data_IF_858311235843
#
_entry.id   IF_858311235843
#
_cell.length_a   1.000
_cell.length_b   1.000
_cell.length_c   1.000
_cell.angle_alpha   90.00
_cell.angle_beta   90.00
_cell.angle_gamma   90.00
#
_symmetry.space_group_name_H-M   'P 1'
#
loop_
_entity.id
_entity.type
_entity.pdbx_description
1 polymer ?
#
# COMPACT_ATOMS: atom_id res chain seq x y z
N UNK A 1 -18.89 11.61 -27.40
CA UNK A 1 -19.00 11.49 -25.78
C UNK A 1 -17.62 12.43 -25.33
N UNK A 2 -16.90 12.91 -24.72
CA UNK A 2 -15.74 13.89 -24.64
C UNK A 2 -15.17 12.92 -23.55
N UNK A 3 -13.71 11.90 -23.36
CA UNK A 3 -13.16 11.14 -21.95
C UNK A 3 -12.38 12.57 -21.60
N UNK A 4 -12.73 12.41 -20.51
CA UNK A 4 -11.81 13.62 -19.57
C UNK A 4 -10.52 12.89 -19.09
N UNK A 5 -9.49 13.44 -19.70
CA UNK A 5 -8.43 12.82 -19.13
C UNK A 5 -8.42 12.96 -17.16
N UNK A 6 -8.48 12.21 -16.56
CA UNK A 6 -8.42 11.99 -15.25
C UNK A 6 -6.87 12.57 -15.22
N UNK A 7 -6.45 13.66 -14.47
CA UNK A 7 -5.09 14.03 -14.29
C UNK A 7 -4.41 12.64 -13.57
N UNK A 8 -3.41 11.67 -13.84
CA UNK A 8 -3.13 10.68 -13.04
C UNK A 8 -2.21 11.60 -12.15
N UNK A 9 -2.08 11.61 -10.29
CA UNK A 9 -1.55 11.97 -9.51
C UNK A 9 -0.39 11.07 -9.36
N UNK A 10 0.75 10.69 -10.00
CA UNK A 10 2.31 9.81 -9.46
C UNK A 10 2.53 10.65 -8.28
N UNK A 11 2.58 9.67 -7.29
CA UNK A 11 3.31 9.64 -5.92
C UNK A 11 4.38 8.85 -5.73
N UNK A 12 5.36 8.94 -5.63
CA UNK A 12 6.68 8.14 -4.87
C UNK A 12 7.41 8.51 -3.23
N UNK A 13 7.29 7.48 -2.77
CA UNK A 13 8.15 7.73 -1.39
C UNK A 13 8.79 6.68 -1.40
N UNK A 14 10.21 6.81 -0.97
CA UNK A 14 11.47 6.04 -0.74
C UNK A 14 11.56 5.52 0.57
N UNK A 15 12.49 4.57 1.21
CA UNK A 15 12.67 4.82 2.58
C UNK A 15 13.88 4.43 2.07
N UNK A 16 14.53 5.22 2.64
CA UNK A 16 16.20 5.72 2.62
C UNK A 16 16.33 5.10 4.46
N UNK A 17 16.78 4.36 4.35
CA UNK A 17 17.58 3.90 5.50
C UNK A 17 19.02 4.30 5.67
N UNK A 18 19.73 4.64 6.34
CA UNK A 18 21.09 4.31 6.61
C UNK A 18 21.37 2.90 7.08
N UNK A 19 21.02 2.48 8.07
CA UNK A 19 20.83 0.89 8.58
C UNK A 19 20.28 -0.11 7.56
N UNK A 20 21.15 -1.13 7.35
CA UNK A 20 20.72 -2.36 6.38
C UNK A 20 19.75 -3.29 7.51
N UNK A 21 18.86 -2.42 8.37
CA UNK A 21 17.89 -3.41 9.09
C UNK A 21 16.59 -3.98 8.02
N UNK A 22 16.76 -5.35 7.66
CA UNK A 22 15.50 -5.60 7.14
C UNK A 22 14.25 -5.70 7.48
N UNK A 23 14.04 -5.07 9.45
CA UNK A 23 12.84 -5.06 9.81
C UNK A 23 12.07 -3.85 9.28
N UNK A 24 13.11 -2.90 9.53
CA UNK A 24 12.67 -1.38 8.71
C UNK A 24 11.83 -1.68 7.49
N UNK A 25 12.13 -2.15 6.70
CA UNK A 25 11.92 -2.35 4.81
C UNK A 25 10.40 -3.15 5.15
N UNK A 26 10.19 -4.18 5.87
CA UNK A 26 9.06 -4.69 6.30
C UNK A 26 7.74 -3.70 6.73
N UNK A 27 8.52 -2.83 7.85
CA UNK A 27 7.66 -2.04 8.39
C UNK A 27 7.28 -0.97 7.89
N UNK A 28 7.83 -0.62 6.70
CA UNK A 28 7.74 0.80 5.71
C UNK A 28 6.33 0.00 4.95
N UNK A 29 6.94 -0.91 4.11
CA UNK A 29 5.64 -1.68 2.87
C UNK A 29 4.81 -1.40 3.44
N UNK A 30 4.37 -2.05 5.02
CA UNK A 30 2.96 -2.35 5.43
C UNK A 30 2.61 -1.17 5.99
N UNK A 31 3.19 -0.53 6.27
CA UNK A 31 2.60 0.97 6.46
C UNK A 31 2.12 1.37 5.48
N UNK A 32 3.13 1.78 4.25
CA UNK A 32 2.77 1.90 2.90
C UNK A 32 1.38 1.76 2.62
N UNK A 33 1.58 0.20 2.33
CA UNK A 33 -0.03 -0.47 1.67
C UNK A 33 -0.74 -0.04 2.36
N UNK A 34 -0.90 -0.52 3.89
CA UNK A 34 -2.05 0.22 4.57
C UNK A 34 -2.42 1.15 4.67
N UNK A 35 -2.27 2.24 4.27
CA UNK A 35 -2.34 4.21 4.16
C UNK A 35 -3.29 4.17 2.57
N UNK A 36 -2.76 3.49 1.68
CA UNK A 36 -3.17 3.21 0.53
C UNK A 36 -4.12 2.87 0.61
N UNK A 37 -4.67 1.41 0.85
CA UNK A 37 -5.90 0.39 1.67
C UNK A 37 -6.90 1.41 2.50
N UNK A 38 -6.35 2.05 3.86
CA UNK A 38 -7.12 3.04 4.08
C UNK A 38 -7.84 4.20 3.33
N UNK A 39 -6.99 4.87 2.25
CA UNK A 39 -7.30 6.08 1.46
C UNK A 39 -8.75 5.47 0.66
N UNK A 40 -8.16 4.51 -0.09
CA UNK A 40 -9.13 3.77 -1.43
C UNK A 40 -10.54 3.80 -0.11
N UNK A 41 -10.46 2.95 0.40
CA UNK A 41 -11.64 2.69 1.49
C UNK A 41 -12.13 4.29 1.80
N UNK A 42 -11.99 4.84 2.48
CA UNK A 42 -12.27 6.30 2.64
C UNK A 42 -12.99 6.96 1.43
N UNK A 43 -12.44 7.03 0.38
CA UNK A 43 -12.59 7.56 -1.15
C UNK A 43 -13.59 6.85 -1.58
N UNK A 44 -13.92 5.17 -1.70
CA UNK A 44 -15.26 4.49 -1.74
C UNK A 44 -16.60 4.54 -0.58
N UNK A 45 -15.96 5.17 0.20
CA UNK A 45 -16.96 5.10 0.69
C UNK A 45 -17.26 3.88 1.69
N UNK A 46 -16.13 3.11 1.94
CA UNK A 46 -16.21 1.48 2.24
C UNK A 46 -16.33 1.64 4.35
N UNK A 47 -17.28 1.91 4.64
CA UNK A 47 -17.08 1.73 6.00
C UNK A 47 -17.81 0.86 6.89
N UNK A 48 -17.58 0.07 8.00
CA UNK A 48 -18.08 -0.64 8.50
C UNK A 48 -18.24 -2.11 7.91
N UNK A 49 -19.47 -2.84 7.89
CA UNK A 49 -20.14 -4.02 7.60
C UNK A 49 -19.25 -4.24 5.76
N UNK A 50 -19.80 -2.95 5.48
CA UNK A 50 -19.61 -3.35 3.38
C UNK A 50 -18.25 -2.91 3.01
N UNK A 51 -17.18 -2.14 4.42
CA UNK A 51 -15.67 -2.72 4.52
C UNK A 51 -15.40 -4.28 4.43
N UNK A 52 -15.92 -4.82 5.42
CA UNK A 52 -15.81 -6.23 5.67
C UNK A 52 -16.20 -7.20 4.72
N UNK A 53 -17.57 -7.13 4.05
CA UNK A 53 -17.76 -7.93 2.98
C UNK A 53 -17.07 -7.36 1.54
N UNK A 54 -16.53 -6.53 1.28
CA UNK A 54 -16.15 -6.14 0.31
C UNK A 54 -14.63 -6.43 0.33
N UNK A 55 -13.82 -6.72 1.37
CA UNK A 55 -12.55 -6.94 1.35
C UNK A 55 -12.52 -8.33 1.81
N UNK A 56 -13.90 -9.10 2.04
CA UNK A 56 -13.55 -10.78 2.39
C UNK A 56 -12.86 -10.87 4.10
N UNK A 57 -13.26 -9.56 5.01
CA UNK A 57 -12.65 -9.68 6.61
C UNK A 57 -13.87 -9.73 7.20
N UNK A 58 -13.02 -9.76 8.51
CA UNK A 58 -14.20 -9.55 10.28
C UNK A 58 -14.03 -8.12 10.39
N UNK A 59 -15.18 -7.66 10.66
CA UNK A 59 -15.26 -6.55 11.12
C UNK A 59 -14.40 -5.99 12.08
N UNK A 60 -13.90 -6.55 12.74
CA UNK A 60 -12.60 -5.95 13.69
C UNK A 60 -11.56 -5.90 12.63
N UNK A 61 -10.98 -5.99 11.98
CA UNK A 61 -9.91 -6.35 10.73
C UNK A 61 -10.56 -4.87 9.89
N UNK A 62 -11.80 -4.79 9.82
CA UNK A 62 -12.04 -3.37 8.36
C UNK A 62 -12.08 -2.67 9.84
N UNK A 63 -12.42 -2.44 10.53
CA UNK A 63 -12.55 -1.41 11.60
C UNK A 63 -10.98 -1.06 12.47
N UNK A 64 -10.04 -1.76 12.32
CA UNK A 64 -8.60 -1.63 12.41
C UNK A 64 -8.18 -0.90 11.69
N UNK A 65 -8.26 -1.48 10.19
CA UNK A 65 -7.75 -0.72 8.95
C UNK A 65 -8.06 0.56 8.81
N UNK A 66 -9.41 1.01 9.09
CA UNK A 66 -9.83 2.17 8.74
C UNK A 66 -9.53 3.00 10.32
N UNK A 67 -8.81 2.76 11.24
CA UNK A 67 -8.61 3.36 12.16
C UNK A 67 -6.93 3.44 12.95
N UNK A 68 -6.36 3.09 11.20
CA UNK A 68 -4.77 3.60 10.74
C UNK A 68 -4.46 2.17 11.85
N UNK A 69 -4.67 1.00 12.20
CA UNK A 69 -3.98 0.37 12.91
C UNK A 69 -3.86 -1.20 11.76
N UNK A 70 -2.05 -1.66 11.93
CA UNK A 70 -2.20 -2.40 10.65
C UNK A 70 -0.89 -3.76 10.98
N UNK A 71 -0.37 -3.02 12.25
CA UNK A 71 0.65 -3.90 12.49
C UNK A 71 0.55 -4.86 12.48
N UNK A 72 -0.92 -5.47 12.82
CA UNK A 72 -1.50 -6.63 13.11
C UNK A 72 -1.33 -7.91 12.05
N UNK A 73 -1.51 -6.94 10.76
CA UNK A 73 -1.82 -7.73 9.31
C UNK A 73 -0.50 -8.38 8.88
N UNK A 74 -0.25 -9.17 8.09
CA UNK A 74 0.79 -9.60 7.54
C UNK A 74 1.32 -8.99 5.98
N UNK A 75 2.27 -8.87 5.92
CA UNK A 75 2.31 -8.32 4.51
C UNK A 75 1.62 -9.03 2.78
N UNK A 76 1.65 -10.67 3.07
CA UNK A 76 0.49 -11.06 2.21
C UNK A 76 -0.87 -10.90 2.56
N UNK A 77 -1.49 -10.84 3.96
CA UNK A 77 -2.42 -10.10 4.06
C UNK A 77 -2.89 -8.35 3.23
N UNK A 78 -2.19 -7.86 3.56
CA UNK A 78 -2.47 -6.63 2.95
C UNK A 78 -2.35 -6.65 1.04
N UNK A 79 -1.18 -7.25 1.06
CA UNK A 79 -1.49 -7.63 -0.75
C UNK A 79 -2.27 -8.12 -0.80
N UNK A 80 -3.56 -9.28 -0.75
CA UNK A 80 -4.54 -9.31 -0.92
C UNK A 80 -5.76 -8.55 -0.86
N UNK A 81 -5.80 -7.51 0.18
CA UNK A 81 -6.52 -6.80 0.47
C UNK A 81 -6.78 -5.57 -0.99
N UNK A 82 -5.25 -5.49 -0.96
CA UNK A 82 -5.06 -4.47 -2.32
C UNK A 82 -5.80 -4.81 -3.82
N UNK A 83 -5.38 -6.28 -3.45
CA UNK A 83 -6.03 -6.82 -4.96
C UNK A 83 -7.95 -7.51 -4.88
N UNK A 84 -8.07 -7.35 -3.33
CA UNK A 84 -9.70 -6.82 -3.27
C UNK A 84 -10.47 -5.83 -3.17
N UNK A 85 -9.42 -4.34 -3.52
CA UNK A 85 -9.47 -3.41 -4.21
C UNK A 85 -9.41 -3.04 -5.65
N UNK A 86 -9.35 -3.84 -6.28
CA UNK A 86 -9.02 -3.79 -7.90
C UNK A 86 -7.59 -2.83 -7.48
N UNK A 87 -6.79 -3.22 -7.13
CA UNK A 87 -5.55 -2.14 -7.06
C UNK A 87 -4.24 -3.21 -7.69
N UNK A 88 -3.82 -3.17 -8.66
CA UNK A 88 -2.63 -4.08 -8.60
C UNK A 88 -1.35 -3.39 -8.46
N UNK A 89 -0.30 -4.41 -7.71
CA UNK A 89 0.84 -4.34 -7.06
C UNK A 89 2.09 -4.59 -8.21
N UNK A 90 2.84 -3.83 -8.92
CA UNK A 90 4.13 -4.16 -9.34
C UNK A 90 5.19 -4.43 -8.56
N UNK A 91 5.80 -5.59 -8.57
CA UNK A 91 7.35 -5.19 -7.71
C UNK A 91 8.28 -5.37 -9.31
N UNK A 92 9.07 -4.40 -9.03
CA UNK A 92 10.37 -4.49 -9.92
C UNK A 92 11.69 -3.69 -9.40
N UNK A 93 12.68 -5.08 -9.83
CA UNK A 93 13.83 -5.47 -9.43
C UNK A 93 14.69 -4.38 -9.88
N UNK A 94 15.91 -3.56 -9.56
CA UNK A 94 16.47 -3.08 -10.82
C UNK A 94 18.27 -3.32 -9.69
N UNK A 95 19.10 -3.61 -10.96
CA UNK A 95 20.67 -3.78 -10.70
C UNK A 95 20.98 -2.45 -10.37
N UNK A 96 22.04 -2.36 -9.20
CA UNK A 96 22.48 -1.11 -8.64
C UNK A 96 23.90 -1.35 -9.38
N UNK A 97 24.33 -0.39 -10.25
CA UNK A 97 25.82 -0.07 -10.67
C UNK A 97 26.88 0.23 -9.78
N UNK A 98 27.97 -0.58 -10.12
CA UNK A 98 28.96 -0.58 -9.91
C UNK A 98 29.21 0.66 -9.04
N UNK A 99 29.66 1.08 -7.84
CA UNK A 99 30.03 2.33 -7.30
C UNK A 99 29.15 3.02 -6.66
N UNK A 100 27.58 2.75 -7.06
CA UNK A 100 26.38 3.39 -6.49
C UNK A 100 26.16 3.41 -5.11
N UNK A 101 25.67 4.19 -4.23
CA UNK A 101 25.08 3.60 -2.93
C UNK A 101 23.97 2.36 -3.32
N UNK A 102 23.55 1.58 -2.04
CA UNK A 102 22.42 0.90 -1.87
C UNK A 102 21.58 1.71 -2.10
N UNK A 103 20.57 1.05 -2.63
CA UNK A 103 18.95 1.96 -2.85
C UNK A 103 18.13 1.52 -2.47
N UNK A 104 17.34 1.59 -1.36
CA UNK A 104 16.80 1.47 -0.65
C UNK A 104 15.20 0.65 -1.33
N UNK A 105 13.97 0.57 -0.21
CA UNK A 105 12.92 0.47 -1.20
C UNK A 105 11.95 1.53 -1.41
N UNK A 106 11.42 1.19 -2.65
CA UNK A 106 10.42 2.59 -3.41
C UNK A 106 9.20 2.10 -3.77
N UNK A 107 8.12 3.33 -3.15
CA UNK A 107 6.81 2.60 -3.80
C UNK A 107 6.50 3.83 -4.41
N UNK A 108 6.08 3.42 -5.19
CA UNK A 108 5.26 4.84 -6.63
C UNK A 108 3.61 4.36 -6.57
N UNK A 109 2.93 4.95 -6.68
CA UNK A 109 1.41 4.80 -6.50
C UNK A 109 1.48 6.08 -8.08
N UNK A 110 0.55 5.47 -8.73
CA UNK A 110 -0.69 6.25 -10.14
C UNK A 110 -1.80 5.96 -9.76
N UNK A 111 -2.39 6.81 -9.06
CA UNK A 111 -4.12 7.03 -9.08
C UNK A 111 -4.49 7.82 -9.83
#
# INVERSE_FOLDING_TARGET
MKKEKKKIKKSSIDAFNDSADSNSDEAFIKTRFAVIIRDVMIERGLEGGKAAETLDINKSEADALLKGKFSDFSLGCLLSLLDRLDIYVEFVVHEIPPGEPPKGLRISTSF
#
